data_IF_856222128388
#
_entry.id   IF_856222128388
#
_cell.length_a   1.000
_cell.length_b   1.000
_cell.length_c   1.000
_cell.angle_alpha   90.00
_cell.angle_beta   90.00
_cell.angle_gamma   90.00
#
_symmetry.space_group_name_H-M   'P 1'
#
loop_
_entity.id
_entity.type
_entity.pdbx_description
1 polymer ?
#
# COMPACT_ATOMS: atom_id res chain seq x y z
N UNK A 1 7.68 26.97 -20.36
CA UNK A 1 8.35 25.23 -20.41
C UNK A 1 8.84 24.93 -18.54
N UNK A 2 8.59 25.53 -17.81
CA UNK A 2 9.17 24.99 -16.30
C UNK A 2 7.70 24.33 -15.90
N UNK A 3 6.73 25.17 -15.52
CA UNK A 3 5.67 24.81 -15.30
C UNK A 3 5.03 23.10 -15.88
N UNK A 4 4.57 23.63 -17.25
CA UNK A 4 3.89 22.57 -18.13
C UNK A 4 4.86 21.05 -17.63
N UNK A 5 5.97 20.85 -17.69
CA UNK A 5 7.11 20.03 -17.47
C UNK A 5 6.63 19.54 -15.92
N UNK A 6 6.45 20.12 -14.78
CA UNK A 6 6.09 20.08 -13.62
C UNK A 6 4.64 19.69 -13.70
N UNK A 7 3.44 20.08 -14.10
CA UNK A 7 2.77 19.53 -14.46
C UNK A 7 2.71 18.01 -14.90
N UNK A 8 2.93 17.95 -15.67
CA UNK A 8 3.84 16.51 -16.72
C UNK A 8 3.92 15.47 -15.51
N UNK A 9 5.00 16.15 -15.31
CA UNK A 9 5.64 15.05 -14.03
C UNK A 9 4.76 14.54 -13.01
N UNK A 10 4.20 15.42 -12.04
CA UNK A 10 2.82 15.16 -11.15
C UNK A 10 1.92 14.23 -11.51
N UNK A 11 1.39 14.39 -13.10
CA UNK A 11 0.58 13.53 -13.37
C UNK A 11 0.69 12.08 -13.92
N UNK A 12 2.27 12.25 -14.33
CA UNK A 12 2.96 10.98 -14.31
C UNK A 12 3.48 10.05 -13.17
N UNK A 13 3.76 10.78 -11.82
CA UNK A 13 3.87 10.36 -10.69
C UNK A 13 2.76 9.87 -10.31
N UNK A 14 1.16 10.52 -10.45
CA UNK A 14 -0.20 9.82 -10.26
C UNK A 14 -0.11 8.62 -10.94
N UNK A 15 -0.26 8.48 -12.22
CA UNK A 15 -0.23 7.52 -12.93
C UNK A 15 0.62 6.44 -12.83
N UNK A 16 2.15 6.16 -12.74
CA UNK A 16 2.74 5.73 -12.06
C UNK A 16 2.48 4.60 -10.76
N UNK A 17 2.06 5.86 -9.89
CA UNK A 17 1.39 5.48 -8.30
C UNK A 17 0.23 4.81 -8.03
N UNK A 18 -0.53 5.12 -9.55
CA UNK A 18 -2.00 3.90 -9.13
C UNK A 18 -1.66 2.86 -10.05
N UNK A 19 -0.75 2.83 -10.66
CA UNK A 19 -0.51 1.50 -11.36
C UNK A 19 0.27 0.37 -10.29
N UNK A 20 1.03 0.73 -9.27
CA UNK A 20 1.85 0.14 -8.25
C UNK A 20 0.91 0.09 -7.17
N UNK A 21 -0.37 0.65 -7.30
CA UNK A 21 -0.89 0.54 -6.36
C UNK A 21 -2.17 -0.34 -6.46
N UNK A 22 -2.58 -0.27 -7.89
CA UNK A 22 -3.06 -1.39 -8.54
C UNK A 22 -2.33 -2.94 -8.52
N UNK A 23 -1.38 -3.07 -8.80
CA UNK A 23 -0.37 -4.57 -8.45
C UNK A 23 -0.35 -4.69 -6.70
N UNK A 24 0.08 -3.63 -6.18
CA UNK A 24 -0.46 -4.12 -4.85
C UNK A 24 -1.62 -4.98 -4.13
N UNK A 25 -2.72 -4.71 -4.63
CA UNK A 25 -3.92 -4.90 -4.37
C UNK A 25 -3.72 -6.63 -5.12
N UNK A 26 -2.79 -6.52 -6.50
CA UNK A 26 -2.86 -8.14 -7.03
C UNK A 26 -2.05 -9.06 -6.20
N UNK A 27 -0.82 -8.28 -5.65
CA UNK A 27 0.05 -8.72 -4.47
C UNK A 27 -0.86 -9.55 -3.30
N UNK A 28 -1.45 -8.38 -2.66
CA UNK A 28 -2.26 -8.86 -1.46
C UNK A 28 -3.25 -10.27 -1.93
N UNK A 29 -4.44 -9.82 -2.99
CA UNK A 29 -4.94 -11.11 -3.38
C UNK A 29 -4.23 -12.16 -3.87
N UNK A 30 -2.77 -12.52 -4.69
CA UNK A 30 -2.34 -13.62 -4.46
C UNK A 30 -1.47 -14.34 -3.21
N UNK A 31 -1.18 -13.17 -2.63
CA UNK A 31 -0.61 -13.82 -1.25
C UNK A 31 -1.86 -14.39 -0.28
N UNK A 32 -2.86 -14.12 -0.15
CA UNK A 32 -3.82 -14.90 0.49
C UNK A 32 -4.29 -15.86 -0.06
N UNK A 33 -4.47 -16.07 -1.02
CA UNK A 33 -4.86 -17.19 -2.12
C UNK A 33 -3.85 -18.62 -1.47
N UNK A 34 -2.32 -17.97 -1.89
CA UNK A 34 -1.71 -18.95 -1.94
C UNK A 34 -1.26 -19.15 -0.35
N UNK A 35 -1.84 -18.40 0.59
CA UNK A 35 -1.41 -18.91 2.19
C UNK A 35 -2.32 -19.98 2.46
N UNK A 36 -3.91 -19.40 2.24
CA UNK A 36 -5.43 -19.92 2.44
C UNK A 36 -5.29 -21.45 1.92
N UNK A 37 -5.06 -21.39 0.42
CA UNK A 37 -5.06 -22.72 -0.09
C UNK A 37 -4.25 -23.73 -0.11
N UNK A 38 -2.99 -23.31 0.29
CA UNK A 38 -1.69 -24.03 0.12
C UNK A 38 -1.47 -24.28 1.40
N UNK A 39 -0.53 -23.40 2.20
CA UNK A 39 0.09 -23.28 2.51
C UNK A 39 -1.02 -23.91 4.04
N UNK A 40 -1.99 -23.57 4.46
CA UNK A 40 -2.59 -23.95 5.79
C UNK A 40 -2.67 -25.56 5.64
N UNK A 41 -3.10 -25.78 3.92
CA UNK A 41 -3.19 -27.42 4.09
C UNK A 41 -1.92 -27.87 3.84
N UNK A 42 -1.16 -27.62 4.51
CA UNK A 42 0.16 -28.57 4.45
C UNK A 42 -0.08 -29.54 5.81
N UNK A 43 0.73 -30.88 6.31
CA UNK A 43 0.34 -31.93 6.82
C UNK A 43 0.92 -30.98 8.39
N UNK A 44 1.85 -29.73 8.31
CA UNK A 44 2.33 -29.14 9.15
C UNK A 44 1.46 -28.45 10.20
N UNK A 45 0.70 -27.28 9.16
CA UNK A 45 -0.64 -26.50 9.98
C UNK A 45 -1.35 -27.35 9.71
N UNK A 46 -2.25 -28.37 9.35
CA UNK A 46 -3.23 -29.10 9.42
C UNK A 46 -2.93 -29.85 10.93
N UNK A 47 -2.15 -30.33 11.77
CA UNK A 47 -1.65 -30.98 12.47
C UNK A 47 -1.48 -30.21 13.95
N UNK A 48 -1.13 -28.74 13.95
CA UNK A 48 -0.96 -28.08 14.63
C UNK A 48 -2.31 -27.35 15.08
N UNK A 49 -3.11 -27.13 14.27
CA UNK A 49 -4.52 -26.55 14.28
C UNK A 49 -5.62 -27.94 14.84
N UNK A 50 -5.17 -29.07 14.15
CA UNK A 50 -5.97 -29.89 14.93
C UNK A 50 -5.01 -30.60 16.56
N UNK A 51 -4.03 -30.25 17.28
CA UNK A 51 -3.37 -30.28 18.32
C UNK A 51 -3.87 -29.38 19.04
N UNK A 52 -3.98 -27.73 18.33
CA UNK A 52 -4.25 -26.78 19.41
C UNK A 52 -5.30 -26.17 18.72
N UNK A 53 -6.50 -26.25 19.69
CA UNK A 53 -7.75 -25.43 19.71
C UNK A 53 -7.90 -23.74 19.67
N UNK A 54 -6.57 -23.14 20.46
CA UNK A 54 -6.51 -21.77 20.27
C UNK A 54 -5.87 -21.10 19.02
N UNK A 55 -4.82 -21.94 18.75
CA UNK A 55 -4.17 -21.86 17.21
C UNK A 55 -5.10 -21.83 16.09
N UNK A 56 -6.22 -22.93 16.06
CA UNK A 56 -6.76 -23.14 14.88
C UNK A 56 -8.03 -21.64 15.35
N UNK A 57 -8.61 -21.64 15.97
CA UNK A 57 -9.52 -20.34 16.00
C UNK A 57 -8.75 -18.88 16.04
N UNK A 58 -7.01 -18.67 15.65
CA UNK A 58 -6.88 -17.96 15.77
C UNK A 58 -6.54 -17.83 13.96
N UNK A 59 -6.40 -19.02 13.35
CA UNK A 59 -6.17 -19.47 11.35
C UNK A 59 -7.42 -19.64 10.75
N UNK A 60 -8.25 -19.38 11.36
CA UNK A 60 -9.50 -19.73 11.20
C UNK A 60 -10.60 -18.84 10.75
N UNK A 61 -9.97 -17.52 11.64
CA UNK A 61 -10.59 -16.41 11.88
C UNK A 61 -11.00 -15.90 10.38
N UNK A 62 -11.85 -14.97 9.75
CA UNK A 62 -11.89 -14.47 8.69
C UNK A 62 -10.61 -13.18 7.85
N UNK A 63 -10.26 -12.26 9.50
CA UNK A 63 -9.51 -11.65 9.45
C UNK A 63 -8.12 -12.05 9.93
N UNK A 64 -7.74 -13.27 9.97
CA UNK A 64 -6.73 -14.07 10.37
C UNK A 64 -4.96 -13.42 9.85
N UNK A 65 -3.91 -14.11 10.37
CA UNK A 65 -3.09 -14.44 10.88
C UNK A 65 -2.72 -13.55 8.50
N UNK A 66 -3.61 -14.98 8.06
CA UNK A 66 -3.21 -14.86 6.53
C UNK A 66 -3.80 -13.40 5.91
N UNK A 67 -4.73 -12.94 6.01
CA UNK A 67 -5.28 -11.83 5.83
C UNK A 67 -4.06 -10.44 5.99
N UNK A 68 -3.80 -10.59 7.00
CA UNK A 68 -2.68 -10.02 7.60
C UNK A 68 -1.66 -9.75 7.47
N UNK A 69 -0.69 -11.19 6.93
CA UNK A 69 0.56 -11.22 6.04
C UNK A 69 -0.05 -10.49 4.39
N UNK A 70 -1.04 -11.27 4.03
CA UNK A 70 -1.23 -10.65 2.30
C UNK A 70 -1.25 -9.34 2.36
N UNK A 71 -1.80 -8.60 3.71
CA UNK A 71 -1.96 -6.80 3.57
C UNK A 71 -0.44 -5.87 4.08
N UNK A 72 0.27 -6.81 4.47
CA UNK A 72 1.67 -6.31 5.03
C UNK A 72 2.63 -6.43 3.86
N UNK A 73 2.08 -8.02 2.73
CA UNK A 73 2.98 -7.66 1.67
C UNK A 73 2.84 -6.94 0.78
N UNK A 74 1.34 -6.87 0.61
CA UNK A 74 0.66 -5.72 -0.47
C UNK A 74 1.51 -4.33 -0.01
N UNK A 75 1.61 -3.52 1.07
CA UNK A 75 1.83 -2.29 1.63
C UNK A 75 3.00 -1.86 1.29
N UNK A 76 4.07 -3.13 1.58
CA UNK A 76 5.52 -3.37 1.58
C UNK A 76 5.92 -3.33 -0.16
N UNK A 77 5.12 -4.07 -0.75
CA UNK A 77 5.01 -4.02 -2.15
C UNK A 77 4.65 -2.69 -3.20
N UNK A 78 3.96 -2.21 -2.39
CA UNK A 78 3.11 -0.74 -2.70
C UNK A 78 4.19 0.29 -2.92
N UNK A 79 5.16 0.43 -1.13
CA UNK A 79 5.83 1.70 -0.76
C UNK A 79 6.69 1.33 -1.05
N UNK A 80 7.40 0.19 -1.90
CA UNK A 80 8.82 -0.53 -2.23
C UNK A 80 9.35 0.75 -3.79
N UNK A 81 7.64 -0.01 -4.84
CA UNK A 81 7.97 0.41 -5.70
C UNK A 81 7.74 1.74 -5.98
N UNK A 82 6.74 2.68 -5.17
CA UNK A 82 6.24 4.20 -4.82
C UNK A 82 7.98 4.34 -4.91
N UNK A 83 8.56 4.31 -3.39
CA UNK A 83 9.04 5.00 -3.34
C UNK A 83 11.02 4.78 -4.45
N UNK A 84 10.99 3.54 -5.32
CA UNK A 84 12.07 3.46 -5.87
C UNK A 84 11.59 3.91 -7.77
N UNK A 85 10.36 4.42 -7.99
CA UNK A 85 10.01 4.21 -9.08
C UNK A 85 9.44 5.85 -9.44
N UNK A 86 8.32 6.09 -8.67
CA UNK A 86 7.27 7.11 -8.34
C UNK A 86 8.00 7.87 -8.05
N UNK A 87 8.53 8.43 -6.92
CA UNK A 87 9.25 9.22 -6.42
C UNK A 87 10.93 9.63 -6.16
N UNK A 88 11.28 8.36 -6.29
CA UNK A 88 12.91 7.77 -6.67
C UNK A 88 13.19 8.72 -5.61
N UNK A 89 13.35 8.04 -4.25
CA UNK A 89 13.42 8.51 -3.17
C UNK A 89 14.12 7.80 -2.06
N UNK A 90 15.91 8.57 -1.84
CA UNK A 90 16.48 7.86 -0.89
C UNK A 90 16.00 8.20 0.82
N UNK A 91 14.82 8.41 1.15
CA UNK A 91 14.74 8.30 2.44
C UNK A 91 14.42 7.44 2.87
N UNK A 92 14.73 7.90 4.74
CA UNK A 92 15.11 6.36 5.60
C UNK A 92 13.74 5.63 5.25
N UNK A 93 13.43 4.12 5.43
CA UNK A 93 12.46 3.46 5.08
C UNK A 93 11.70 3.14 6.30
N UNK A 94 12.26 3.19 6.94
CA UNK A 94 11.90 2.81 8.26
C UNK A 94 10.61 4.56 8.88
N UNK A 95 11.11 5.39 8.48
CA UNK A 95 10.49 6.35 9.23
C UNK A 95 9.41 6.72 8.31
N UNK A 96 9.96 6.83 6.90
CA UNK A 96 8.94 6.90 5.80
C UNK A 96 7.88 5.82 5.99
N UNK A 97 7.89 4.35 6.25
CA UNK A 97 6.58 3.65 6.67
C UNK A 97 6.24 3.79 8.25
N UNK A 98 6.74 4.39 8.83
CA UNK A 98 5.99 4.87 10.02
C UNK A 98 4.97 6.17 9.71
N UNK A 99 5.16 7.29 8.74
CA UNK A 99 4.16 7.95 8.18
C UNK A 99 3.23 7.49 7.32
N UNK A 100 3.29 6.74 6.73
CA UNK A 100 2.36 5.86 5.78
C UNK A 100 1.14 5.36 7.01
N UNK A 101 2.27 4.28 8.54
CA UNK A 101 1.45 3.68 9.09
C UNK A 101 0.48 4.78 9.62
N UNK A 102 0.91 5.84 10.16
CA UNK A 102 0.31 6.93 10.64
C UNK A 102 -1.17 7.44 10.06
N UNK A 103 -0.50 7.71 8.78
CA UNK A 103 -2.50 7.77 7.76
C UNK A 103 -3.21 6.78 7.51
N UNK A 104 -2.78 5.57 7.62
CA UNK A 104 -3.93 4.41 8.04
C UNK A 104 -4.61 4.42 9.26
N UNK A 105 -3.59 4.61 10.05
CA UNK A 105 -4.46 5.23 11.77
C UNK A 105 -5.47 6.08 11.88
N UNK A 106 -5.34 7.15 11.07
CA UNK A 106 -6.35 7.83 10.88
C UNK A 106 -7.39 8.04 9.48
N UNK A 107 -6.76 7.25 8.40
CA UNK A 107 -8.03 7.05 7.56
C UNK A 107 -8.83 6.06 7.22
N UNK A 108 -8.68 4.85 8.10
CA UNK A 108 -9.31 3.55 8.52
C UNK A 108 -10.13 3.63 9.10
N UNK A 109 -9.86 4.38 10.42
CA UNK A 109 -11.39 4.92 11.27
C UNK A 109 -12.32 5.80 10.77
N UNK A 110 -11.45 6.86 10.20
CA UNK A 110 -12.69 7.64 9.17
C UNK A 110 -13.39 7.02 8.50
N UNK A 111 -12.51 6.33 7.07
CA UNK A 111 -13.49 5.96 6.08
C UNK A 111 -14.34 4.61 6.90
N UNK A 112 -14.41 4.34 7.88
CA UNK A 112 -15.31 3.08 8.28
C UNK A 112 -16.63 3.97 8.84
N UNK A 113 -16.23 5.00 9.44
CA UNK A 113 -17.31 5.51 9.96
C UNK A 113 -18.32 6.07 8.75
N UNK A 114 -17.47 6.98 8.00
CA UNK A 114 -18.35 7.41 6.74
C UNK A 114 -19.13 6.23 5.80
N UNK A 115 -18.41 5.25 5.38
CA UNK A 115 -18.58 3.88 5.10
C UNK A 115 -20.20 3.65 5.54
N UNK A 116 -20.04 3.16 6.82
CA UNK A 116 -21.00 2.72 7.61
C UNK A 116 -21.94 3.62 7.22
N UNK A 117 -21.94 5.26 7.53
CA UNK A 117 -23.15 6.72 7.66
C UNK A 117 -23.52 6.68 6.47
N UNK A 118 -23.04 6.76 5.03
CA UNK A 118 -23.74 6.55 3.42
C UNK A 118 -24.34 4.78 3.14
N UNK A 119 -23.63 4.16 3.69
CA UNK A 119 -24.32 2.73 3.47
C UNK A 119 -25.67 2.76 4.64
N UNK A 120 -26.12 3.32 5.40
CA UNK A 120 -27.42 3.08 6.14
C UNK A 120 -28.10 4.37 6.04
N UNK A 121 -27.50 5.29 5.13
CA UNK A 121 -28.40 6.87 4.80
C UNK A 121 -29.15 7.01 3.44
N UNK A 122 -28.35 5.68 2.28
CA UNK A 122 -28.90 5.16 0.97
C UNK A 122 -28.91 3.64 1.02
N UNK A 123 -29.53 3.67 1.70
CA UNK A 123 -29.78 2.08 2.25
C UNK A 123 -30.70 1.29 1.62
N UNK A 124 -31.59 2.29 0.31
CA UNK A 124 -32.80 1.58 -0.59
C UNK A 124 -32.02 2.23 -1.85
N UNK A 125 -30.58 2.05 -1.81
CA UNK A 125 -29.92 2.10 -3.58
C UNK A 125 -29.92 0.64 -3.43
N UNK A 126 -29.76 0.09 -4.43
CA UNK A 126 -29.56 -1.42 -4.99
C UNK A 126 -27.71 -0.77 -5.09
N UNK A 127 -27.06 -2.01 -4.53
CA UNK A 127 -25.75 -1.75 -5.20
C UNK A 127 -24.51 -0.79 -4.09
N UNK A 128 -25.33 -0.25 -3.36
CA UNK A 128 -24.80 1.27 -1.70
C UNK A 128 -23.68 0.58 -1.47
N UNK A 129 -23.57 -0.49 -1.58
CA UNK A 129 -22.36 -0.94 -0.55
C UNK A 129 -21.06 -0.66 -1.41
N UNK A 130 -21.71 -1.46 -2.64
CA UNK A 130 -20.08 -1.27 -3.67
C UNK A 130 -19.66 -0.01 -4.08
N UNK A 131 -20.63 0.72 -4.22
CA UNK A 131 -20.24 2.51 -4.74
C UNK A 131 -19.31 2.97 -3.54
N UNK A 132 -20.36 2.77 -2.19
CA UNK A 132 -19.15 2.86 -1.13
C UNK A 132 -18.25 2.75 -0.81
N UNK A 133 -18.06 0.94 -1.06
CA UNK A 133 -16.42 0.54 -1.52
C UNK A 133 -15.59 1.29 -2.65
N UNK A 134 -16.17 1.84 -3.63
CA UNK A 134 -15.44 2.18 -4.54
C UNK A 134 -14.57 3.55 -4.42
N UNK A 135 -15.68 4.06 -4.12
CA UNK A 135 -15.67 5.66 -3.36
C UNK A 135 -14.28 5.36 -2.57
N UNK A 136 -14.76 4.70 -1.26
CA UNK A 136 -13.72 4.54 -0.43
C UNK A 136 -12.19 3.74 -0.69
N UNK A 137 -12.21 3.22 -1.70
CA UNK A 137 -11.25 2.75 -2.38
C UNK A 137 -10.10 3.95 -3.30
N UNK A 138 -11.11 4.54 -4.14
CA UNK A 138 -10.70 6.07 -4.78
C UNK A 138 -9.87 6.86 -4.30
N UNK A 139 -10.97 7.31 -2.81
CA UNK A 139 -9.85 8.35 -1.95
C UNK A 139 -9.07 7.75 -0.88
N UNK A 140 -8.79 6.46 -0.69
CA UNK A 140 -7.94 6.01 -0.07
C UNK A 140 -6.39 5.93 -1.28
N UNK A 141 -6.57 5.83 -2.39
CA UNK A 141 -5.63 6.25 -3.26
C UNK A 141 -5.32 7.76 -3.88
N UNK A 142 -6.32 8.12 -3.91
CA UNK A 142 -6.02 9.62 -4.21
C UNK A 142 -5.44 10.14 -2.82
N UNK A 143 -5.92 9.85 -1.59
CA UNK A 143 -5.33 10.40 -0.35
C UNK A 143 -3.73 10.15 -0.02
N UNK A 144 -3.75 8.86 -0.35
CA UNK A 144 -2.29 7.85 -0.09
C UNK A 144 -1.17 8.42 -0.81
N UNK A 145 -1.53 9.08 -2.34
CA UNK A 145 -0.77 9.63 -3.38
C UNK A 145 -0.35 10.98 -2.39
N UNK A 146 -1.15 12.02 -2.20
CA UNK A 146 -1.00 13.46 -1.74
C UNK A 146 -0.05 13.11 -0.53
N UNK A 147 -0.81 12.11 0.79
CA UNK A 147 0.40 12.23 1.22
C UNK A 147 1.56 11.55 1.27
N UNK A 148 1.77 10.79 0.42
CA UNK A 148 3.43 10.47 -0.07
C UNK A 148 4.24 11.24 -0.44
N UNK A 149 3.39 12.14 -1.36
CA UNK A 149 4.07 13.07 -1.98
C UNK A 149 4.54 14.54 -1.29
N UNK A 150 3.42 14.66 -0.45
CA UNK A 150 3.74 15.84 -0.02
C UNK A 150 4.13 15.85 1.85
N UNK A 151 4.29 14.51 2.63
CA UNK A 151 4.40 14.45 4.05
C UNK A 151 5.69 13.20 3.45
N UNK A 152 5.28 12.23 3.03
CA UNK A 152 6.21 11.17 3.12
C UNK A 152 7.58 11.16 2.69
N UNK A 153 7.75 11.90 1.31
CA UNK A 153 8.87 11.45 0.06
C UNK A 153 8.59 13.13 0.09
N UNK A 154 8.05 14.25 0.91
CA UNK A 154 8.71 15.79 0.80
C UNK A 154 9.95 16.13 1.31
N UNK A 155 10.04 17.19 -0.23
CA UNK A 155 11.68 17.42 -0.23
C UNK A 155 12.90 16.13 -0.27
N UNK A 156 12.50 15.36 -0.82
CA UNK A 156 13.21 13.47 -1.10
C UNK A 156 12.79 12.75 -2.21
N UNK A 157 12.17 13.81 -3.16
CA UNK A 157 11.65 13.20 -4.38
C UNK A 157 12.95 13.48 -5.29
N UNK A 158 13.53 12.00 -6.18
CA UNK A 158 14.73 12.22 -7.13
C UNK A 158 16.25 12.39 -6.05
N UNK A 159 16.32 12.14 -4.94
CA UNK A 159 17.03 12.41 -4.23
C UNK A 159 18.44 10.98 -4.08
N UNK A 160 17.65 9.92 -4.99
CA UNK A 160 18.24 8.65 -5.06
C UNK A 160 19.05 8.78 -6.66
N UNK A 161 18.80 9.43 -7.34
CA UNK A 161 19.09 9.97 -8.99
C UNK A 161 20.50 10.90 -8.85
N UNK A 162 20.35 11.76 -8.07
CA UNK A 162 21.17 13.35 -7.52
C UNK A 162 22.62 12.22 -6.59
N UNK A 163 21.99 10.98 -5.73
CA UNK A 163 23.78 10.44 -5.21
C UNK A 163 23.58 9.71 -6.28
N UNK A 164 23.50 9.41 -7.04
CA UNK A 164 23.95 8.44 -8.22
C UNK A 164 24.86 9.22 -9.26
N UNK A 165 24.21 10.28 -9.85
CA UNK A 165 25.20 10.94 -10.40
C UNK A 165 25.69 11.19 -10.04
N UNK A 166 26.14 12.16 -8.53
CA UNK A 166 27.30 12.43 -7.47
C UNK A 166 28.73 11.25 -7.92
N UNK A 167 27.99 10.41 -7.23
CA UNK A 167 28.76 9.03 -6.91
C UNK A 167 29.59 8.95 -8.77
N UNK A 168 29.04 8.83 -9.70
CA UNK A 168 29.65 8.49 -10.86
C UNK A 168 30.39 9.56 -11.36
N UNK A 169 30.18 11.11 -10.99
CA UNK A 169 31.33 12.08 -11.18
C UNK A 169 32.59 12.14 -10.32
N UNK A 170 32.02 11.58 -9.11
CA UNK A 170 33.45 11.60 -8.29
C UNK A 170 34.59 10.27 -8.75
N UNK A 171 33.93 9.00 -9.41
CA UNK A 171 34.52 8.17 -9.96
C UNK A 171 34.78 8.48 -11.41
N UNK A 172 34.58 9.32 -11.79
CA UNK A 172 35.22 9.96 -13.35
C UNK A 172 36.29 10.97 -12.97
N UNK A 173 36.58 11.44 -12.08
CA UNK A 173 37.23 12.78 -11.33
C UNK A 173 38.42 11.49 -10.55
N UNK A 174 38.25 10.98 -10.35
CA UNK A 174 39.33 9.87 -9.68
C UNK A 174 40.03 9.14 -10.20
N UNK A 175 40.17 8.23 -11.79
CA UNK A 175 40.21 8.31 -12.96
C UNK A 175 41.62 8.82 -13.77
#
# INVERSE_FOLDING_TARGET
MGEEKKKSKNIWQFVKFALFSASAGIIQVVSFTLMSEFVIKLPFFQNLMETNAGFAKIMQNEYGPMYLIALILSVLWNFTFNRKFTFKSAANIPIAMLKVFAFYLVFTPVSTILGNYFTARFADVTAINYIVLGCTMACNMITEFLYDKFVVFRNQENTAETKKQKAEEFADKAE
#
